data_IF_344515513271
#
_entry.id   IF_344515513271
#
_cell.length_a   1.000
_cell.length_b   1.000
_cell.length_c   1.000
_cell.angle_alpha   90.00
_cell.angle_beta   90.00
_cell.angle_gamma   90.00
#
_symmetry.space_group_name_H-M   'P 1'
#
loop_
_entity.id
_entity.type
_entity.pdbx_description
1 polymer ?
#
# COMPACT_ATOMS: atom_id res chain seq x y z
N UNK A 1 18.02 16.48 4.57
CA UNK A 1 16.87 17.26 4.02
C UNK A 1 16.92 18.37 2.53
N UNK A 2 16.37 17.58 1.15
CA UNK A 2 16.83 18.74 0.19
C UNK A 2 16.19 19.91 0.63
N UNK A 3 16.63 21.40 -0.05
CA UNK A 3 16.07 22.86 0.05
C UNK A 3 14.86 22.20 -0.71
N UNK A 4 13.44 22.37 0.28
CA UNK A 4 12.26 22.51 -0.71
C UNK A 4 12.39 24.32 -1.09
N UNK A 5 12.07 24.19 -2.99
CA UNK A 5 12.28 25.53 -3.28
C UNK A 5 10.57 26.50 -2.92
N UNK A 6 9.92 25.75 -2.95
CA UNK A 6 8.57 26.40 -2.38
C UNK A 6 7.76 25.58 -1.51
N UNK A 7 7.92 26.80 -0.42
CA UNK A 7 7.15 26.49 1.45
C UNK A 7 5.76 26.92 1.39
N UNK A 8 5.37 28.05 0.49
CA UNK A 8 3.95 28.71 0.81
C UNK A 8 3.60 28.57 -0.50
N UNK A 9 2.16 28.35 -0.81
CA UNK A 9 1.77 28.83 -1.71
C UNK A 9 0.54 29.86 -1.42
N UNK A 10 -0.01 30.25 -2.38
CA UNK A 10 -0.91 32.05 -2.35
C UNK A 10 -2.25 31.44 -2.34
N UNK A 11 -2.50 30.55 -2.47
CA UNK A 11 -3.97 30.11 -2.34
C UNK A 11 -4.08 28.30 -2.65
N UNK A 12 -4.94 27.82 -2.04
CA UNK A 12 -5.50 26.25 -1.67
C UNK A 12 -5.60 25.76 -3.39
N UNK A 13 -6.10 26.46 -4.44
CA UNK A 13 -6.44 26.16 -5.54
C UNK A 13 -5.30 26.53 -6.48
N UNK A 14 -4.56 27.08 -6.50
CA UNK A 14 -3.30 26.99 -7.04
C UNK A 14 -2.55 25.52 -6.73
N UNK A 15 -2.57 25.61 -4.93
CA UNK A 15 -1.82 24.50 -4.48
C UNK A 15 -2.12 22.93 -5.15
N UNK A 16 -3.44 22.98 -5.35
CA UNK A 16 -4.33 21.67 -5.93
C UNK A 16 -4.07 21.52 -7.76
N UNK A 17 -3.79 22.24 -8.04
CA UNK A 17 -3.25 22.17 -9.48
C UNK A 17 -1.96 22.00 -9.74
N UNK A 18 -1.09 22.63 -8.63
CA UNK A 18 0.39 22.08 -8.54
C UNK A 18 0.38 20.57 -8.54
N UNK A 19 -0.20 20.01 -7.74
CA UNK A 19 -0.06 18.41 -7.23
C UNK A 19 -0.90 17.71 -8.13
N UNK A 20 -1.66 18.28 -9.16
CA UNK A 20 -2.20 18.28 -10.47
C UNK A 20 -0.72 17.80 -11.57
N UNK A 21 -0.57 18.81 -12.30
CA UNK A 21 0.87 18.90 -12.59
C UNK A 21 2.14 18.56 -11.92
N UNK A 22 2.54 18.10 -10.90
CA UNK A 22 3.56 17.21 -10.75
C UNK A 22 3.54 16.19 -9.68
N UNK A 23 4.07 15.03 -10.19
CA UNK A 23 4.09 13.80 -9.16
C UNK A 23 4.81 13.73 -8.18
N UNK A 24 5.32 14.68 -7.49
CA UNK A 24 6.18 15.11 -6.12
C UNK A 24 5.84 16.38 -5.30
N UNK A 25 4.53 16.54 -5.12
CA UNK A 25 4.30 17.22 -4.45
C UNK A 25 2.92 17.02 -3.44
N UNK A 26 2.96 17.48 -2.42
CA UNK A 26 2.16 17.12 -1.14
C UNK A 26 1.76 18.46 -0.73
N UNK A 27 0.77 19.00 -0.28
CA UNK A 27 -0.05 20.15 -0.17
C UNK A 27 -0.37 19.73 1.89
N UNK A 28 -0.66 20.98 2.70
CA UNK A 28 -0.71 20.68 3.73
C UNK A 28 -1.74 22.11 3.65
N UNK A 29 -2.60 21.83 4.32
CA UNK A 29 -3.58 22.63 4.35
C UNK A 29 -5.13 22.39 5.33
N UNK A 30 -6.33 22.95 5.72
CA UNK A 30 -7.30 22.69 6.18
C UNK A 30 -7.89 21.50 5.58
N UNK A 31 -8.28 20.33 6.53
CA UNK A 31 -9.31 19.04 5.97
C UNK A 31 -10.17 19.19 5.00
N UNK A 32 -11.40 20.04 5.43
CA UNK A 32 -12.49 20.56 4.93
C UNK A 32 -12.28 21.25 3.41
N UNK A 33 -10.85 22.17 3.62
CA UNK A 33 -10.92 22.86 2.33
C UNK A 33 -10.38 22.23 1.29
N UNK A 34 -9.29 21.43 1.69
CA UNK A 34 -8.46 20.17 0.51
C UNK A 34 -9.80 19.52 0.59
N UNK A 35 -10.62 18.58 0.67
CA UNK A 35 -11.39 17.30 0.88
C UNK A 35 -12.65 18.42 -0.23
N UNK A 36 -13.18 19.85 -0.04
CA UNK A 36 -14.25 20.11 -1.09
C UNK A 36 -13.61 20.61 -2.24
N UNK A 37 -12.32 20.89 -2.60
CA UNK A 37 -11.01 21.05 -3.93
C UNK A 37 -10.89 19.78 -3.82
N UNK A 38 -10.50 18.95 -3.81
CA UNK A 38 -10.43 17.60 -4.19
C UNK A 38 -11.43 17.18 -5.07
N UNK A 39 -13.03 17.09 -4.32
CA UNK A 39 -14.14 16.96 -4.71
C UNK A 39 -14.45 17.41 -5.71
N UNK A 40 -13.96 19.14 -6.41
CA UNK A 40 -14.53 19.99 -7.62
C UNK A 40 -13.63 19.75 -8.70
N UNK A 41 -12.27 19.10 -8.24
CA UNK A 41 -11.16 18.89 -9.45
C UNK A 41 -11.49 17.46 -9.70
N UNK A 42 -12.30 16.57 -8.88
CA UNK A 42 -12.18 14.96 -9.36
C UNK A 42 -11.00 14.47 -8.75
N UNK A 43 -11.94 13.75 -7.75
CA UNK A 43 -11.25 13.11 -6.36
C UNK A 43 -10.39 12.05 -6.51
N UNK A 44 -10.61 11.48 -8.17
CA UNK A 44 -9.46 10.09 -8.58
C UNK A 44 -7.97 10.30 -8.29
N UNK A 45 -8.30 11.95 -8.55
CA UNK A 45 -6.26 12.17 -8.66
C UNK A 45 -5.84 12.78 -7.38
N UNK A 46 -6.39 12.36 -6.59
CA UNK A 46 -6.43 12.89 -5.34
C UNK A 46 -6.45 12.08 -3.98
N UNK A 47 -5.29 12.08 -3.06
CA UNK A 47 -5.77 11.15 -1.97
C UNK A 47 -5.32 12.16 -0.43
N UNK A 48 -6.32 12.52 0.17
CA UNK A 48 -6.28 13.14 1.58
C UNK A 48 -5.36 11.88 2.55
N UNK A 49 -4.35 12.44 2.83
CA UNK A 49 -3.73 11.98 4.30
C UNK A 49 -4.53 11.84 5.72
N UNK A 50 -4.16 11.10 6.50
CA UNK A 50 -4.73 11.33 7.22
C UNK A 50 -4.77 12.44 7.84
N UNK A 51 -5.69 12.62 8.91
CA UNK A 51 -5.73 13.98 9.83
C UNK A 51 -4.36 14.39 11.24
N UNK A 52 -3.25 15.10 10.40
CA UNK A 52 -2.41 15.36 11.54
C UNK A 52 -2.65 16.22 12.63
N UNK A 53 -3.65 16.83 12.76
CA UNK A 53 -4.07 17.86 13.59
C UNK A 53 -5.09 18.28 13.79
N UNK A 54 -5.77 18.10 14.90
CA UNK A 54 -7.60 18.54 15.24
C UNK A 54 -7.37 20.46 15.30
N UNK A 55 -7.94 21.00 14.82
CA UNK A 55 -8.79 21.88 15.34
C UNK A 55 -10.22 22.00 15.12
N UNK A 56 -11.23 22.79 15.83
CA UNK A 56 -12.26 23.29 15.99
C UNK A 56 -12.08 25.22 14.88
N UNK A 57 -13.16 24.90 14.06
CA UNK A 57 -13.84 26.24 13.24
C UNK A 57 -14.47 26.84 14.13
N UNK A 58 -14.28 28.36 14.95
CA UNK A 58 -14.87 29.13 15.79
C UNK A 58 -15.00 29.82 15.17
N UNK A 59 -16.14 30.96 15.79
CA UNK A 59 -16.53 32.63 15.46
C UNK A 59 -15.58 33.42 16.42
N UNK A 60 -14.71 34.06 16.58
CA UNK A 60 -14.20 35.20 17.39
C UNK A 60 -15.52 36.24 17.90
N UNK A 61 -15.26 36.05 18.90
CA UNK A 61 -15.76 37.40 19.34
C UNK A 61 -15.41 38.37 20.22
N UNK A 62 -15.45 39.65 20.21
CA UNK A 62 -15.02 40.40 21.24
C UNK A 62 -15.15 40.39 22.71
N UNK A 63 -14.19 40.15 23.19
CA UNK A 63 -13.84 40.01 24.84
C UNK A 63 -15.41 41.12 25.54
N UNK A 64 -15.79 40.13 26.23
CA UNK A 64 -17.02 40.75 27.08
C UNK A 64 -18.22 40.67 26.16
N UNK A 65 -18.49 40.32 24.84
CA UNK A 65 -19.60 40.46 24.36
C UNK A 65 -21.12 39.91 25.05
N UNK A 66 -21.81 40.62 24.98
CA UNK A 66 -23.00 40.18 26.07
C UNK A 66 -23.95 39.13 25.14
N UNK A 67 -23.33 39.05 23.58
CA UNK A 67 -24.27 38.14 22.74
C UNK A 67 -23.83 36.81 22.81
N UNK A 68 -22.49 36.22 23.55
CA UNK A 68 -21.54 34.96 23.44
C UNK A 68 -22.30 33.77 24.03
N UNK A 69 -23.12 33.91 24.63
CA UNK A 69 -24.05 32.78 25.40
C UNK A 69 -25.39 32.66 24.23
N UNK A 70 -25.89 33.45 24.14
CA UNK A 70 -26.64 33.54 22.80
C UNK A 70 -26.79 33.17 21.88
N UNK A 71 -25.48 33.49 21.40
CA UNK A 71 -24.59 33.08 20.36
C UNK A 71 -24.27 31.51 20.28
N UNK A 72 -23.76 30.76 21.27
CA UNK A 72 -23.51 29.66 21.54
C UNK A 72 -24.63 28.55 21.15
N UNK A 73 -26.07 29.18 22.13
CA UNK A 73 -27.24 28.26 21.86
C UNK A 73 -27.77 28.60 20.63
N UNK A 74 -27.75 29.72 19.71
CA UNK A 74 -28.30 29.35 18.54
C UNK A 74 -27.41 28.21 17.52
N UNK A 75 -25.91 28.27 18.06
CA UNK A 75 -24.94 27.53 17.04
C UNK A 75 -25.40 25.87 18.13
N UNK A 76 -25.87 25.62 18.56
CA UNK A 76 -26.01 24.47 19.16
C UNK A 76 -26.95 23.67 18.51
N UNK A 77 -28.47 24.50 18.99
CA UNK A 77 -29.65 24.80 18.25
C UNK A 77 -30.07 24.13 16.90
N UNK A 78 -28.90 25.08 16.17
CA UNK A 78 -28.51 24.84 14.47
C UNK A 78 -27.59 23.64 14.35
N UNK A 79 -26.87 23.15 15.00
CA UNK A 79 -25.86 21.66 15.46
C UNK A 79 -27.33 20.80 15.49
N UNK A 80 -27.85 20.56 16.59
CA UNK A 80 -28.80 19.52 16.94
C UNK A 80 -30.11 19.56 16.17
N UNK A 81 -30.28 20.72 15.73
CA UNK A 81 -31.71 20.72 14.05
C UNK A 81 -31.08 20.09 13.31
N UNK A 82 -29.49 19.40 12.80
CA UNK A 82 -29.11 18.77 11.73
C UNK A 82 -29.04 20.22 10.44
N UNK A 83 -29.08 21.54 10.69
CA UNK A 83 -29.43 22.55 9.91
C UNK A 83 -28.13 22.48 9.52
N UNK A 84 -26.87 22.25 9.50
CA UNK A 84 -25.48 22.61 9.81
C UNK A 84 -25.14 21.49 8.58
N UNK A 85 -25.25 20.30 8.87
CA UNK A 85 -25.13 19.39 8.45
C UNK A 85 -25.54 19.49 6.97
N UNK A 86 -27.17 19.48 6.50
CA UNK A 86 -27.33 19.86 5.53
C UNK A 86 -27.12 21.09 4.66
N UNK A 87 -26.33 21.80 5.51
CA UNK A 87 -25.82 23.19 4.68
C UNK A 87 -24.51 22.52 4.05
N UNK A 88 -23.72 21.88 4.72
CA UNK A 88 -22.81 21.26 4.27
C UNK A 88 -22.83 20.28 3.09
N UNK A 89 -24.24 19.35 2.76
CA UNK A 89 -24.56 18.61 2.61
C UNK A 89 -24.82 19.68 1.24
N UNK A 90 -25.71 20.52 1.18
CA UNK A 90 -25.86 21.41 0.13
C UNK A 90 -25.19 22.11 -0.72
N UNK A 91 -23.65 22.22 0.47
CA UNK A 91 -22.61 22.97 -0.10
C UNK A 91 -21.77 21.58 -1.65
N UNK A 92 -21.97 20.80 -1.11
CA UNK A 92 -21.12 19.22 -1.60
C UNK A 92 -21.81 19.18 -2.91
N UNK A 93 -23.02 19.53 -2.73
CA UNK A 93 -24.67 19.24 -3.92
C UNK A 93 -24.70 20.47 -4.95
N UNK A 94 -24.01 20.86 -4.94
CA UNK A 94 -23.85 22.42 -6.13
C UNK A 94 -22.71 22.10 -6.32
N UNK A 95 -21.82 21.43 -6.47
CA UNK A 95 -20.42 21.23 -6.87
C UNK A 95 -21.04 20.66 -8.65
N UNK A 96 -20.25 21.29 -9.83
CA UNK A 96 -20.61 20.72 -10.87
C UNK A 96 -20.55 19.48 -11.52
N UNK A 97 -21.42 18.89 -12.04
CA UNK A 97 -21.68 17.57 -12.37
C UNK A 97 -20.34 17.05 -12.97
N UNK A 98 -19.93 17.35 -13.67
CA UNK A 98 -18.50 16.97 -14.23
C UNK A 98 -17.56 16.85 -12.90
N UNK A 99 -17.51 17.16 -11.71
CA UNK A 99 -16.46 16.45 -11.05
C UNK A 99 -17.44 15.60 -10.00
N UNK A 100 -18.09 14.88 -10.71
CA UNK A 100 -18.92 13.24 -9.96
C UNK A 100 -19.18 12.82 -10.59
N UNK A 101 -19.24 12.95 -11.92
CA UNK A 101 -19.15 12.01 -13.17
C UNK A 101 -17.91 11.94 -14.30
N UNK A 102 -16.96 11.41 -13.82
CA UNK A 102 -15.34 11.18 -14.07
C UNK A 102 -16.20 8.96 -13.74
N UNK A 103 -15.90 8.64 -15.02
CA UNK A 103 -16.34 6.83 -14.88
C UNK A 103 -14.88 6.19 -14.03
N UNK A 104 -15.53 5.15 -13.54
CA UNK A 104 -14.88 4.45 -12.39
C UNK A 104 -13.53 4.04 -13.14
N UNK A 105 -12.58 4.52 -13.32
CA UNK A 105 -11.41 4.42 -14.10
C UNK A 105 -10.50 3.63 -12.69
N UNK A 106 -10.65 2.04 -12.63
CA UNK A 106 -9.73 1.57 -12.04
C UNK A 106 -8.98 1.83 -11.01
N UNK A 107 -9.56 1.91 -10.34
CA UNK A 107 -8.45 2.18 -8.83
C UNK A 107 -7.70 0.74 -8.29
N UNK A 108 -6.25 1.29 -8.75
CA UNK A 108 -5.48 0.22 -7.80
C UNK A 108 -4.46 0.79 -7.08
N UNK A 109 -4.57 0.36 -6.35
CA UNK A 109 -3.61 0.26 -4.76
C UNK A 109 -3.55 1.17 -4.10
N UNK A 110 -4.48 1.71 -2.98
CA UNK A 110 -3.63 1.45 -1.31
C UNK A 110 -4.18 1.57 -0.32
N UNK A 111 -5.08 0.47 0.29
CA UNK A 111 -4.85 0.83 1.80
C UNK A 111 -4.20 -0.16 2.62
N UNK A 112 -2.84 0.39 3.24
CA UNK A 112 -2.64 -0.31 4.40
C UNK A 112 -2.63 0.37 5.59
N UNK A 113 -3.62 0.65 6.52
CA UNK A 113 -3.42 0.31 7.77
C UNK A 113 -2.85 1.00 8.68
N UNK A 114 -3.51 2.00 9.59
CA UNK A 114 -3.36 1.30 10.96
C UNK A 114 -4.25 1.66 11.79
N UNK A 115 -4.73 0.94 12.73
CA UNK A 115 -6.13 0.83 13.82
C UNK A 115 -5.70 1.67 14.54
N UNK A 116 -6.60 2.27 15.47
CA UNK A 116 -7.09 2.76 16.79
C UNK A 116 -8.26 2.86 17.58
N UNK A 117 -8.60 2.04 17.92
CA UNK A 117 -9.50 1.93 19.13
C UNK A 117 -10.73 2.97 19.72
N UNK A 118 -11.74 2.30 19.93
CA UNK A 118 -12.79 2.99 20.57
C UNK A 118 -13.88 4.26 20.92
N UNK A 119 -14.97 3.76 20.92
CA UNK A 119 -16.21 3.99 21.91
C UNK A 119 -16.78 5.48 21.58
N UNK A 120 -17.83 5.36 20.69
CA UNK A 120 -18.41 6.61 20.73
C UNK A 120 -19.47 6.55 19.95
N UNK A 121 -20.95 5.83 20.10
CA UNK A 121 -22.44 5.79 19.36
C UNK A 121 -22.83 6.79 18.81
N UNK A 122 -23.10 7.11 17.23
CA UNK A 122 -24.10 7.17 16.33
C UNK A 122 -23.97 6.96 15.39
N UNK A 123 -25.75 6.35 15.22
CA UNK A 123 -25.95 5.65 14.18
C UNK A 123 -25.96 6.33 12.69
N UNK A 124 -24.75 5.77 11.57
CA UNK A 124 -25.20 6.62 10.68
C UNK A 124 -25.39 5.18 9.30
N UNK A 125 -26.53 5.30 8.87
CA UNK A 125 -27.02 4.21 7.88
C UNK A 125 -26.08 3.64 7.44
N UNK A 126 -25.81 2.45 7.28
CA UNK A 126 -25.09 1.29 6.72
C UNK A 126 -25.63 1.49 4.82
N UNK A 127 -25.13 2.34 3.85
CA UNK A 127 -25.25 2.09 2.90
C UNK A 127 -24.83 0.38 2.49
N UNK A 128 -25.52 -0.74 2.28
CA UNK A 128 -25.49 -2.09 2.44
C UNK A 128 -24.29 -2.04 1.05
N UNK A 129 -23.32 -1.97 0.92
CA UNK A 129 -22.38 -2.05 -0.33
C UNK A 129 -22.96 -3.63 -0.30
N UNK A 130 -23.17 -3.84 -1.18
CA UNK A 130 -23.46 -5.52 -1.87
C UNK A 130 -21.77 -5.60 -1.72
N UNK A 131 -21.77 -6.69 -0.71
CA UNK A 131 -20.26 -7.18 -1.14
C UNK A 131 -20.20 -8.00 -2.34
N UNK A 132 -20.14 -7.25 -3.52
CA UNK A 132 -18.96 -7.65 -4.49
C UNK A 132 -17.93 -8.83 -4.32
N UNK A 133 -17.76 -9.69 -4.19
CA UNK A 133 -16.72 -10.48 -4.73
C UNK A 133 -16.11 -9.80 -4.97
N UNK A 134 -14.49 -9.07 -4.89
CA UNK A 134 -13.48 -8.58 -5.63
C UNK A 134 -13.57 -9.85 -6.16
N UNK A 135 -12.93 -9.45 -7.48
CA UNK A 135 -12.30 -10.98 -8.60
C UNK A 135 -10.86 -10.75 -7.79
N UNK A 136 -10.11 -11.97 -7.35
CA UNK A 136 -9.14 -12.64 -6.41
C UNK A 136 -8.14 -11.87 -7.20
N UNK A 137 -7.59 -10.81 -6.57
CA UNK A 137 -5.97 -10.21 -7.48
C UNK A 137 -5.41 -10.84 -7.51
N UNK A 138 -4.69 -10.78 -8.87
CA UNK A 138 -3.36 -11.68 -9.09
C UNK A 138 -1.97 -11.35 -8.43
N UNK A 139 -1.94 -10.41 -7.29
CA UNK A 139 -1.13 -10.44 -6.30
C UNK A 139 -1.02 -11.01 -5.61
N UNK A 140 -2.50 -11.52 -4.87
CA UNK A 140 -2.93 -12.31 -4.13
C UNK A 140 -2.17 -13.77 -3.99
N UNK A 141 -2.99 -13.78 -5.43
CA UNK A 141 -2.36 -15.19 -6.27
C UNK A 141 -1.35 -15.38 -7.06
N UNK A 142 0.10 -14.75 -6.58
CA UNK A 142 1.20 -14.78 -6.78
C UNK A 142 2.48 -15.42 -5.81
N UNK A 143 1.73 -15.44 -4.81
CA UNK A 143 2.46 -16.01 -3.60
C UNK A 143 2.37 -17.87 -3.43
N UNK A 144 1.02 -17.76 -4.06
CA UNK A 144 0.77 -19.55 -3.96
C UNK A 144 0.86 -20.18 -5.41
N UNK A 145 1.63 -19.23 -6.30
CA UNK A 145 1.95 -19.75 -8.05
C UNK A 145 3.52 -19.87 -7.10
N UNK A 146 4.13 -18.81 -6.73
CA UNK A 146 5.62 -19.13 -6.38
C UNK A 146 5.67 -20.52 -5.73
N UNK A 147 4.70 -20.66 -4.80
CA UNK A 147 5.14 -21.77 -3.47
C UNK A 147 4.51 -23.17 -4.53
N UNK A 148 3.64 -23.31 -5.43
CA UNK A 148 3.16 -24.14 -6.25
C UNK A 148 4.61 -24.10 -7.55
N UNK A 149 5.17 -23.29 -7.60
CA UNK A 149 6.61 -23.36 -9.14
C UNK A 149 7.77 -23.65 -7.94
N UNK A 150 8.46 -23.79 -6.65
CA UNK A 150 8.93 -24.05 -5.90
C UNK A 150 8.69 -26.08 -5.58
N UNK A 151 7.09 -25.95 -5.16
CA UNK A 151 6.50 -27.54 -5.04
C UNK A 151 6.98 -28.34 -6.09
N UNK A 152 7.01 -27.86 -7.60
CA UNK A 152 7.12 -28.76 -8.92
C UNK A 152 8.44 -29.29 -8.44
N UNK A 153 9.38 -27.86 -8.95
CA UNK A 153 10.92 -28.03 -8.85
C UNK A 153 11.61 -29.05 -7.89
N UNK A 154 11.25 -28.90 -6.77
CA UNK A 154 11.57 -30.13 -5.65
C UNK A 154 10.89 -31.29 -5.89
N UNK A 155 9.81 -31.20 -6.26
CA UNK A 155 9.26 -32.52 -6.75
C UNK A 155 10.06 -33.27 -8.06
N UNK A 156 10.21 -32.65 -9.33
CA UNK A 156 10.80 -32.91 -10.23
C UNK A 156 12.62 -33.39 -9.71
N UNK A 157 13.07 -32.62 -9.19
CA UNK A 157 13.97 -33.14 -8.54
C UNK A 157 15.05 -34.55 -7.60
N UNK A 158 13.32 -34.62 -6.59
CA UNK A 158 13.40 -35.72 -6.09
C UNK A 158 13.51 -37.10 -6.79
N UNK A 159 12.34 -36.86 -7.84
CA UNK A 159 11.71 -37.69 -8.74
C UNK A 159 13.11 -38.18 -10.02
N UNK A 160 13.67 -37.31 -10.21
CA UNK A 160 15.16 -36.92 -10.87
C UNK A 160 16.28 -38.10 -10.34
N UNK A 161 16.27 -37.69 -8.83
CA UNK A 161 16.93 -38.61 -7.98
C UNK A 161 16.70 -39.70 -8.22
N UNK A 162 15.83 -40.17 -7.66
CA UNK A 162 14.75 -41.57 -7.37
C UNK A 162 15.12 -42.39 -8.58
N UNK A 163 14.84 -41.76 -10.02
CA UNK A 163 15.06 -42.47 -11.71
C UNK A 163 16.55 -42.96 -11.55
N UNK A 164 17.38 -41.93 -11.30
CA UNK A 164 19.10 -41.73 -11.20
C UNK A 164 19.59 -43.10 -10.46
N UNK A 165 18.82 -43.40 -9.18
CA UNK A 165 18.89 -44.49 -8.08
C UNK A 165 18.59 -45.65 -8.44
N UNK A 166 17.55 -46.04 -9.37
CA UNK A 166 17.36 -47.08 -9.67
C UNK A 166 17.23 -47.55 -11.00
N UNK A 167 18.11 -46.59 -11.91
CA UNK A 167 18.71 -46.96 -13.52
C UNK A 167 20.36 -47.16 -12.50
N UNK A 168 20.42 -46.36 -11.73
CA UNK A 168 22.05 -47.16 -11.25
C UNK A 168 22.09 -49.02 -10.75
N UNK A 169 20.55 -49.26 -10.10
CA UNK A 169 20.42 -50.07 -9.37
C UNK A 169 20.30 -51.38 -10.26
N UNK A 170 19.52 -51.35 -11.66
CA UNK A 170 19.19 -51.71 -12.32
C UNK A 170 20.48 -52.47 -14.04
N UNK A 171 21.50 -51.02 -13.59
CA UNK A 171 22.43 -51.39 -14.41
C UNK A 171 23.46 -52.11 -13.10
N UNK A 172 23.30 -53.59 -12.86
CA UNK A 172 24.36 -54.36 -13.03
C UNK A 172 24.65 -55.35 -14.26
N UNK A 173 25.75 -54.86 -14.55
CA UNK A 173 26.51 -56.36 -15.57
C UNK A 173 27.93 -55.85 -14.49
N UNK A 174 28.46 -56.76 -14.00
CA UNK A 174 29.57 -56.90 -13.62
C UNK A 174 30.47 -56.53 -14.90
N UNK A 175 31.78 -56.33 -14.26
CA UNK A 175 32.85 -55.85 -15.24
C UNK A 175 33.32 -54.60 -15.93
N UNK A 176 32.48 -53.82 -15.32
CA UNK A 176 32.91 -52.15 -15.50
C UNK A 176 33.14 -51.49 -14.52
N UNK A 177 33.42 -51.98 -13.07
CA UNK A 177 33.39 -51.55 -12.14
C UNK A 177 34.63 -50.79 -12.13
N UNK A 178 35.71 -50.83 -12.73
CA UNK A 178 36.99 -50.26 -12.21
C UNK A 178 37.67 -49.34 -12.77
N UNK A 179 36.52 -48.60 -13.97
CA UNK A 179 37.20 -47.50 -14.90
C UNK A 179 35.91 -46.42 -14.72
N UNK A 180 34.62 -46.73 -14.29
CA UNK A 180 33.70 -45.83 -14.01
C UNK A 180 34.02 -45.31 -12.71
N UNK A 181 33.99 -45.96 -11.57
CA UNK A 181 34.60 -46.06 -10.08
C UNK A 181 35.60 -44.28 -10.03
N UNK A 182 36.27 -44.49 -10.78
CA UNK A 182 37.93 -43.44 -10.90
C UNK A 182 36.98 -42.14 -11.62
N UNK A 183 36.65 -42.45 -13.12
CA UNK A 183 35.63 -41.11 -13.45
C UNK A 183 34.52 -40.64 -12.67
N UNK A 184 33.88 -41.46 -12.11
CA UNK A 184 32.83 -40.53 -10.82
C UNK A 184 33.23 -39.98 -9.24
N UNK A 185 34.46 -40.48 -8.87
CA UNK A 185 35.25 -40.36 -8.14
C UNK A 185 35.83 -38.16 -8.38
N UNK A 186 36.57 -38.45 -10.00
CA UNK A 186 37.11 -36.95 -10.16
C UNK A 186 35.58 -35.93 -10.38
N UNK A 187 34.58 -36.85 -11.16
CA UNK A 187 33.15 -35.58 -10.75
C UNK A 187 33.14 -35.35 -9.32
N UNK A 188 32.94 -36.52 -8.52
CA UNK A 188 32.35 -35.89 -7.33
C UNK A 188 33.15 -34.75 -6.69
N UNK A 189 34.61 -35.16 -6.99
CA UNK A 189 35.71 -34.24 -6.81
C UNK A 189 35.54 -32.62 -7.14
N UNK A 190 35.35 -32.32 -8.32
CA UNK A 190 35.38 -31.14 -9.43
C UNK A 190 33.99 -30.64 -8.54
N UNK A 191 32.76 -31.45 -8.45
CA UNK A 191 31.69 -30.79 -7.70
C UNK A 191 31.30 -30.39 -6.28
N UNK A 192 32.41 -30.92 -5.62
CA UNK A 192 32.94 -30.34 -4.08
C UNK A 192 33.66 -29.62 -3.64
N UNK A 193 34.44 -29.68 -5.17
CA UNK A 193 35.73 -28.10 -5.27
C UNK A 193 35.03 -26.75 -5.67
N UNK A 194 33.81 -27.51 -6.87
CA UNK A 194 32.73 -26.50 -7.12
C UNK A 194 32.14 -25.76 -6.18
N UNK A 195 31.57 -26.56 -5.39
CA UNK A 195 30.16 -26.27 -4.44
C UNK A 195 30.82 -25.79 -3.02
N UNK A 196 32.61 -25.78 -3.25
CA UNK A 196 33.16 -25.29 -1.61
C UNK A 196 33.61 -23.45 -2.28
N UNK A 197 33.48 -22.93 -3.77
CA UNK A 197 33.82 -21.77 -4.25
C UNK A 197 32.66 -21.66 -4.25
N UNK A 198 31.61 -21.85 -4.68
CA UNK A 198 30.02 -21.15 -4.42
C UNK A 198 29.81 -21.07 -3.11
N UNK A 199 30.10 -21.59 -2.44
CA UNK A 199 29.67 -21.40 -0.62
C UNK A 199 30.64 -20.49 -0.58
N UNK A 200 31.81 -20.60 -0.31
CA UNK A 200 32.78 -18.78 -0.26
C UNK A 200 32.20 -17.62 -1.18
N UNK A 201 31.71 -17.78 -2.15
CA UNK A 201 31.07 -17.12 -2.93
C UNK A 201 29.98 -16.54 -2.42
N UNK A 202 29.16 -17.20 -1.75
CA UNK A 202 27.79 -16.64 -1.04
C UNK A 202 27.95 -16.36 0.80
N UNK A 203 29.12 -16.84 0.93
CA UNK A 203 29.39 -15.97 2.17
C UNK A 203 30.01 -14.90 2.50
N UNK A 204 30.86 -14.82 1.37
CA UNK A 204 31.31 -13.13 1.26
C UNK A 204 30.03 -12.56 0.58
N UNK A 205 29.19 -12.80 -0.51
CA UNK A 205 28.26 -12.27 -0.69
C UNK A 205 27.06 -11.88 0.94
N UNK A 206 26.49 -12.46 1.65
CA UNK A 206 25.87 -12.12 2.59
C UNK A 206 27.13 -11.70 3.20
N UNK A 207 28.06 -11.79 3.64
CA UNK A 207 29.27 -10.67 4.67
C UNK A 207 29.26 -9.44 4.15
N UNK A 208 29.45 -8.73 2.87
CA UNK A 208 29.42 -8.13 2.23
C UNK A 208 27.46 -7.21 2.63
N UNK A 209 26.86 -8.05 2.34
CA UNK A 209 25.25 -7.72 2.92
C UNK A 209 24.51 -7.05 4.23
N UNK A 210 25.93 -7.87 4.73
CA UNK A 210 25.85 -7.84 6.87
C UNK A 210 26.65 -6.79 7.02
N UNK A 211 27.92 -6.49 6.28
CA UNK A 211 28.81 -4.94 6.38
C UNK A 211 27.76 -4.06 6.81
N UNK A 212 27.94 -3.34 8.35
CA UNK A 212 27.28 -2.41 9.02
C UNK A 212 28.46 -0.92 7.62
N UNK A 213 27.30 -0.62 6.78
CA UNK A 213 28.19 0.98 6.64
C UNK A 213 28.70 1.61 7.64
N UNK A 214 29.65 1.69 7.90
CA UNK A 214 30.76 2.66 8.55
C UNK A 214 30.81 3.80 7.48
#
# INVERSE_FOLDING_TARGET
MKRQRIQRVRSIEVGVRMVLSRRRVAILGGRETLYYDSERFGSQNFHLSEKLYTRYSAIALQIGCPYLETFNNVVMTLFEAGILSKMTTDEYKNLPEASRRSEKVTESENKESIESGESGATSQTQSESTIGLEPVSLRILRGAFCLLGVGYLSAALVLSIEIQVYKRKSTKPEVLETKKCRALRRIKILLRRQMRRMIRAFYRYIDNALAPMV
#
